data_IF_962663657120
#
_entry.id   IF_962663657120
#
_cell.length_a   1.000
_cell.length_b   1.000
_cell.length_c   1.000
_cell.angle_alpha   90.00
_cell.angle_beta   90.00
_cell.angle_gamma   90.00
#
_symmetry.space_group_name_H-M   'P 1'
#
loop_
_entity.id
_entity.type
_entity.pdbx_description
1 polymer ?
#
# COMPACT_ATOMS: atom_id res chain seq x y z
N UNK A 1 -6.47 -15.34 18.89
CA UNK A 1 -7.10 -15.57 17.88
C UNK A 1 -6.88 -14.95 16.83
N UNK A 2 -6.73 -15.52 15.53
CA UNK A 2 -6.08 -14.36 14.57
C UNK A 2 -7.06 -13.67 14.20
N UNK A 3 -6.75 -12.39 14.50
CA UNK A 3 -7.77 -10.96 13.79
C UNK A 3 -8.70 -11.27 12.58
N UNK A 4 -9.54 -11.62 12.77
CA UNK A 4 -10.00 -11.06 11.00
C UNK A 4 -9.99 -10.49 10.20
N UNK A 5 -10.12 -9.12 10.98
CA UNK A 5 -9.63 -8.09 10.34
C UNK A 5 -8.77 -7.92 8.86
N UNK A 6 -7.43 -8.46 9.64
CA UNK A 6 -6.25 -7.71 8.79
C UNK A 6 -6.08 -8.73 7.43
N UNK A 7 -7.22 -10.06 8.06
CA UNK A 7 -7.04 -11.01 6.98
C UNK A 7 -7.43 -10.70 5.40
N UNK A 8 -8.91 -9.91 5.75
CA UNK A 8 -10.03 -9.38 5.56
C UNK A 8 -9.10 -8.74 4.30
N UNK A 9 -8.52 -7.54 5.07
CA UNK A 9 -7.70 -6.42 4.37
C UNK A 9 -6.93 -7.26 3.30
N UNK A 10 -6.13 -8.41 3.68
CA UNK A 10 -5.33 -9.03 2.93
C UNK A 10 -6.07 -9.78 1.75
N UNK A 11 -7.30 -9.80 1.50
CA UNK A 11 -7.50 -10.76 0.79
C UNK A 11 -8.70 -9.07 -0.21
N UNK A 12 -8.85 -8.16 0.26
CA UNK A 12 -9.54 -7.43 -0.71
C UNK A 12 -8.26 -6.90 -1.51
N UNK A 13 -6.93 -6.55 -0.90
CA UNK A 13 -5.63 -6.38 -1.53
C UNK A 13 -5.23 -7.50 -2.29
N UNK A 14 -5.76 -8.82 -2.69
CA UNK A 14 -5.37 -9.44 -3.20
C UNK A 14 -6.34 -9.81 -4.35
N UNK A 15 -7.66 -9.42 -4.67
CA UNK A 15 -8.44 -9.71 -5.30
C UNK A 15 -7.86 -8.08 -5.93
N UNK A 16 -7.74 -6.91 -5.34
CA UNK A 16 -7.50 -6.03 -6.45
C UNK A 16 -5.98 -6.02 -6.78
N UNK A 17 -5.44 -6.65 -6.71
CA UNK A 17 -3.97 -6.69 -7.35
C UNK A 17 -4.12 -7.99 -8.19
N UNK A 18 -5.10 -9.01 -8.48
CA UNK A 18 -5.45 -9.53 -9.61
C UNK A 18 -6.13 -9.03 -10.27
N UNK A 19 -6.98 -8.43 -10.26
CA UNK A 19 -7.86 -7.20 -11.10
C UNK A 19 -6.89 -6.38 -11.54
N UNK A 20 -6.29 -5.81 -10.78
CA UNK A 20 -4.86 -5.04 -11.84
C UNK A 20 -4.05 -5.48 -12.60
N UNK A 21 -3.52 -6.67 -12.54
CA UNK A 21 -2.80 -7.43 -13.31
C UNK A 21 -3.44 -7.95 -14.90
N UNK A 22 -4.35 -8.03 -14.20
CA UNK A 22 -5.67 -8.56 -15.57
C UNK A 22 -5.57 -7.12 -15.98
N UNK A 23 -6.19 -6.23 -15.72
CA UNK A 23 -5.95 -5.00 -16.72
C UNK A 23 -4.88 -4.67 -17.13
N UNK A 24 -3.44 -4.41 -16.81
CA UNK A 24 -2.94 -4.02 -17.15
C UNK A 24 -2.39 -5.07 -18.34
N UNK A 25 -2.87 -6.11 -18.29
CA UNK A 25 -2.22 -7.04 -19.59
C UNK A 25 -3.06 -7.06 -20.46
N UNK A 26 -4.88 -7.01 -19.87
CA UNK A 26 -5.58 -6.11 -21.60
C UNK A 26 -5.67 -5.40 -22.19
N UNK A 27 -5.37 -3.99 -21.20
CA UNK A 27 -5.69 -2.66 -21.51
C UNK A 27 -4.26 -2.62 -22.85
N UNK A 28 -2.76 -3.05 -22.30
CA UNK A 28 -1.64 -2.65 -22.74
C UNK A 28 -2.03 -3.47 -24.10
N UNK A 29 -2.72 -4.78 -24.64
CA UNK A 29 -2.76 -5.49 -25.53
C UNK A 29 -4.11 -4.75 -26.31
N UNK A 30 -5.04 -4.37 -25.79
CA UNK A 30 -6.52 -3.54 -26.65
C UNK A 30 -5.45 -2.41 -27.09
N UNK A 31 -4.41 -1.33 -27.10
CA UNK A 31 -4.45 -0.46 -27.26
C UNK A 31 -2.90 -0.74 -28.14
N UNK A 32 -2.58 -2.12 -28.54
CA UNK A 32 -0.98 -2.26 -29.25
C UNK A 32 0.27 -1.61 -28.42
N UNK A 33 -0.26 -1.41 -27.25
CA UNK A 33 1.59 -0.51 -26.26
C UNK A 33 2.29 -1.72 -26.23
N UNK A 34 3.35 -1.22 -27.01
CA UNK A 34 4.98 -2.27 -26.53
C UNK A 34 5.74 -1.34 -25.63
N UNK A 35 5.62 -1.84 -24.32
CA UNK A 35 6.92 -1.28 -23.71
C UNK A 35 7.16 -1.37 -21.86
N UNK A 36 7.46 -0.82 -21.36
CA UNK A 36 7.13 -0.70 -19.91
C UNK A 36 6.24 0.23 -19.08
N UNK A 37 4.98 0.06 -18.41
CA UNK A 37 4.45 1.22 -18.19
C UNK A 37 4.14 1.19 -16.12
N UNK A 38 4.16 2.46 -15.95
CA UNK A 38 3.32 2.76 -14.43
C UNK A 38 2.50 1.72 -13.97
N UNK A 39 1.63 1.56 -15.28
CA UNK A 39 0.53 0.72 -14.87
C UNK A 39 0.76 -1.05 -14.74
N UNK A 40 1.79 -1.75 -15.50
CA UNK A 40 2.54 -2.71 -15.10
C UNK A 40 2.81 -2.99 -13.39
N UNK A 41 3.20 -1.83 -12.78
CA UNK A 41 3.69 -1.66 -11.26
C UNK A 41 2.54 -1.98 -10.47
N UNK A 42 1.31 -1.69 -10.49
CA UNK A 42 0.17 -1.52 -9.66
C UNK A 42 -0.02 -3.34 -9.15
N UNK A 43 0.46 -4.15 -9.86
CA UNK A 43 0.09 -5.50 -9.68
C UNK A 43 0.99 -5.72 -8.72
N UNK A 44 2.27 -5.60 -8.52
CA UNK A 44 3.38 -6.23 -7.52
C UNK A 44 3.00 -5.01 -5.96
N UNK A 45 3.16 -3.87 -6.76
CA UNK A 45 2.65 -3.28 -5.20
C UNK A 45 1.32 -3.68 -4.17
N UNK A 46 0.01 -3.65 -5.08
CA UNK A 46 -0.97 -4.26 -4.37
C UNK A 46 -0.85 -5.32 -3.81
N UNK A 47 -0.33 -6.64 -4.10
CA UNK A 47 0.67 -7.97 -3.68
C UNK A 47 1.50 -7.66 -2.09
N UNK A 48 2.22 -6.88 -2.62
CA UNK A 48 3.57 -6.74 -1.57
C UNK A 48 3.52 -6.16 -0.57
N UNK A 49 2.52 -4.77 -0.97
CA UNK A 49 2.75 -3.94 0.32
C UNK A 49 0.54 -3.83 0.58
N UNK A 50 0.26 -4.23 0.35
CA UNK A 50 -1.28 -4.71 0.15
C UNK A 50 -1.47 -5.97 0.99
N UNK A 51 -1.15 -6.89 -0.10
CA UNK A 51 -1.40 -8.38 0.30
C UNK A 51 -0.47 -8.94 1.74
N UNK A 52 0.58 -8.93 1.31
CA UNK A 52 2.04 -9.57 2.06
C UNK A 52 2.03 -8.91 3.38
N UNK A 53 2.18 -7.67 3.09
CA UNK A 53 2.24 -7.01 4.25
C UNK A 53 1.15 -6.87 5.54
N UNK A 54 -0.33 -7.26 5.14
CA UNK A 54 -1.65 -7.38 6.33
C UNK A 54 -1.32 -8.77 6.33
N UNK A 55 -0.46 -9.64 5.66
CA UNK A 55 -0.55 -11.15 5.93
C UNK A 55 0.09 -10.95 7.16
N UNK A 56 1.27 -10.30 7.34
CA UNK A 56 2.50 -10.41 8.13
C UNK A 56 2.18 -9.37 9.42
N UNK A 57 0.88 -8.58 9.27
CA UNK A 57 0.53 -8.22 10.31
C UNK A 57 -0.75 -8.51 10.65
N UNK A 58 -0.94 -9.93 10.28
CA UNK A 58 -2.17 -10.63 11.28
C UNK A 58 -1.40 -11.82 11.81
N UNK A 59 -0.22 -12.14 11.44
CA UNK A 59 0.74 -13.44 12.22
C UNK A 59 1.15 -12.74 13.52
N UNK A 60 1.67 -11.55 13.34
CA UNK A 60 2.34 -10.61 15.03
C UNK A 60 0.78 -10.15 15.59
N UNK A 61 -0.41 -10.31 15.18
CA UNK A 61 -1.28 -9.58 15.94
C UNK A 61 -1.87 -10.68 16.57
N UNK A 62 -1.43 -11.76 16.18
CA UNK A 62 -2.06 -13.08 17.05
C UNK A 62 -1.13 -13.58 18.35
N UNK A 63 -0.13 -12.73 18.66
CA UNK A 63 1.26 -13.02 19.39
C UNK A 63 0.72 -11.69 20.32
N UNK A 64 0.88 -10.57 20.10
CA UNK A 64 1.59 -9.53 20.65
C UNK A 64 0.31 -8.52 21.04
N UNK A 65 -1.01 -8.35 20.19
CA UNK A 65 -2.29 -7.52 20.52
C UNK A 65 -1.64 -6.36 20.21
N UNK A 66 -1.38 -5.63 18.36
CA UNK A 66 -0.71 -4.72 18.44
C UNK A 66 -1.12 -3.65 18.15
N UNK A 67 -2.39 -3.39 18.49
CA UNK A 67 -3.94 -2.40 18.70
C UNK A 67 -3.68 -1.72 19.80
N UNK A 68 -2.99 -2.15 21.40
CA UNK A 68 -2.29 -1.55 22.38
C UNK A 68 -0.98 -0.09 21.74
N UNK A 69 -0.75 -0.69 20.48
CA UNK A 69 0.12 0.30 20.29
C UNK A 69 -0.54 1.39 19.58
N UNK A 70 -0.38 2.80 19.74
CA UNK A 70 -0.90 4.27 19.34
C UNK A 70 -0.18 4.20 18.20
N UNK A 71 0.91 3.98 17.95
CA UNK A 71 1.27 3.84 16.67
C UNK A 71 0.73 3.30 15.50
N UNK A 72 0.18 1.85 16.00
CA UNK A 72 -0.36 1.17 14.88
C UNK A 72 -1.40 1.31 14.38
N UNK A 73 -2.87 1.92 15.75
CA UNK A 73 -3.77 2.98 15.02
C UNK A 73 -3.45 4.14 14.16
N UNK A 74 -2.60 4.50 14.29
CA UNK A 74 -2.04 6.05 13.25
C UNK A 74 -1.55 5.07 11.84
N UNK A 75 -1.13 3.76 12.06
CA UNK A 75 -0.25 3.42 10.92
C UNK A 75 -1.67 2.90 9.95
N UNK A 76 -2.57 2.34 10.29
CA UNK A 76 -3.65 1.94 9.83
C UNK A 76 -4.10 2.73 9.01
N UNK A 77 -4.45 4.02 9.12
CA UNK A 77 -5.02 4.51 8.71
C UNK A 77 -4.22 5.40 7.53
N UNK A 78 -3.06 5.78 7.71
CA UNK A 78 -1.67 6.18 6.96
C UNK A 78 -1.45 6.00 5.85
N UNK A 79 -1.12 4.70 6.26
CA UNK A 79 -1.11 3.61 4.93
C UNK A 79 -1.91 2.99 4.17
N UNK A 80 -2.90 2.95 4.87
CA UNK A 80 -3.87 2.19 3.51
C UNK A 80 -4.06 3.56 2.65
N UNK A 81 -4.25 4.98 3.47
CA UNK A 81 -4.62 6.27 2.41
C UNK A 81 -3.43 6.34 1.22
N UNK A 82 -2.28 6.36 1.90
CA UNK A 82 -0.73 6.26 0.98
C UNK A 82 -0.83 5.22 -0.06
N UNK A 83 -0.90 3.92 0.33
CA UNK A 83 -0.90 2.77 -0.28
C UNK A 83 -2.39 2.94 -1.77
N UNK A 84 -2.72 3.47 -1.37
CA UNK A 84 -4.27 3.64 -2.14
C UNK A 84 -4.50 4.92 -3.31
N UNK A 85 -3.74 5.93 -2.31
CA UNK A 85 -3.03 6.98 -3.43
C UNK A 85 -2.06 6.77 -4.08
N UNK A 86 -1.53 5.92 -4.02
CA UNK A 86 -0.03 5.36 -4.88
C UNK A 86 -0.26 4.84 -5.72
N UNK A 87 -1.22 3.87 -5.48
CA UNK A 87 -1.95 2.86 -6.87
C UNK A 87 -2.54 3.98 -8.00
N UNK A 88 -2.95 4.68 -7.46
CA UNK A 88 -4.86 5.56 -7.83
C UNK A 88 -3.96 6.65 -9.10
N UNK A 89 -2.51 6.55 -8.57
CA UNK A 89 -1.71 7.55 -9.13
C UNK A 89 -0.65 6.43 -10.64
N UNK A 90 -0.50 5.46 -10.14
CA UNK A 90 0.31 4.57 -10.96
C UNK A 90 -0.59 4.20 -12.10
N UNK A 91 -1.97 4.00 -11.94
CA UNK A 91 -2.80 3.48 -12.81
C UNK A 91 -3.25 5.22 -13.37
N UNK A 92 -3.22 6.39 -13.00
CA UNK A 92 -3.60 7.14 -13.90
C UNK A 92 -2.63 7.70 -14.63
N UNK A 93 -0.74 7.63 -14.32
CA UNK A 93 0.15 7.87 -14.94
C UNK A 93 0.11 6.38 -16.03
N UNK A 94 -0.14 5.19 -15.49
CA UNK A 94 0.15 4.30 -16.52
C UNK A 94 -1.17 3.86 -17.31
N UNK A 95 -2.18 4.51 -17.20
CA UNK A 95 -3.31 4.31 -18.60
C UNK A 95 -2.65 5.87 -19.73
N UNK A 96 -2.61 6.95 -19.07
CA UNK A 96 -1.88 7.90 -20.19
C UNK A 96 -0.92 7.43 -20.98
N UNK A 97 0.04 7.06 -20.45
CA UNK A 97 1.12 5.91 -20.83
C UNK A 97 0.87 5.20 -22.03
N UNK A 98 -0.28 4.20 -21.40
CA UNK A 98 -0.48 3.65 -22.75
C UNK A 98 -1.32 3.94 -24.00
N UNK A 99 -1.77 4.88 -23.45
CA UNK A 99 -3.09 5.71 -24.42
C UNK A 99 -2.17 6.93 -25.37
N UNK A 100 -0.86 7.02 -25.13
CA UNK A 100 0.16 7.79 -25.81
C UNK A 100 0.17 9.44 -25.27
N UNK A 101 -0.77 10.07 -24.50
CA UNK A 101 -1.42 11.23 -24.24
C UNK A 101 -0.50 12.18 -23.88
N UNK A 102 -0.20 13.28 -25.14
CA UNK A 102 0.67 14.59 -25.20
C UNK A 102 -0.07 15.43 -24.23
N UNK A 103 0.40 15.36 -22.99
CA UNK A 103 0.39 15.86 -21.30
C UNK A 103 1.30 16.99 -21.52
N UNK A 104 0.08 18.16 -20.56
CA UNK A 104 1.60 19.41 -20.54
C UNK A 104 2.32 19.39 -19.75
N UNK A 105 3.25 20.18 -20.14
CA UNK A 105 4.34 20.11 -18.37
C UNK A 105 3.98 20.24 -17.25
N UNK A 106 3.03 21.31 -16.93
CA UNK A 106 2.34 21.20 -15.79
C UNK A 106 1.66 20.46 -15.24
N UNK A 107 0.81 19.60 -15.91
CA UNK A 107 -0.23 18.50 -15.85
C UNK A 107 1.03 17.03 -15.31
N UNK A 108 1.74 17.24 -15.96
CA UNK A 108 2.85 16.19 -15.44
C UNK A 108 3.77 16.48 -14.27
N UNK A 109 3.70 17.59 -14.23
CA UNK A 109 4.41 18.32 -12.78
C UNK A 109 3.53 17.74 -11.81
N UNK A 110 2.05 18.19 -11.73
CA UNK A 110 1.30 17.95 -10.85
C UNK A 110 1.33 16.40 -10.65
N UNK A 111 0.80 15.24 -11.71
CA UNK A 111 0.87 14.02 -11.40
C UNK A 111 2.21 13.23 -10.58
N UNK A 112 3.25 14.03 -10.81
CA UNK A 112 4.50 13.50 -10.35
C UNK A 112 4.32 14.58 -8.97
N UNK A 113 3.78 15.41 -8.77
CA UNK A 113 4.16 15.92 -7.09
C UNK A 113 2.69 15.28 -6.41
N UNK A 114 1.61 14.61 -6.83
CA UNK A 114 0.46 14.02 -6.06
C UNK A 114 1.39 12.57 -5.73
N UNK A 115 1.81 11.80 -6.60
CA UNK A 115 2.40 10.28 -6.62
C UNK A 115 3.82 11.04 -5.68
N UNK A 116 4.05 11.73 -5.25
CA UNK A 116 5.36 12.15 -4.33
C UNK A 116 5.20 12.25 -3.14
N UNK A 117 3.57 12.92 -2.77
CA UNK A 117 3.06 12.90 -1.49
C UNK A 117 2.35 11.60 -1.16
N UNK A 118 1.90 11.18 -1.98
CA UNK A 118 1.27 9.93 -1.63
C UNK A 118 2.71 8.49 -1.06
N UNK A 119 3.74 9.04 -1.85
CA UNK A 119 5.29 8.02 -1.55
C UNK A 119 5.64 8.80 -0.04
N UNK A 120 5.60 10.10 0.31
CA UNK A 120 5.85 10.15 1.45
C UNK A 120 4.81 9.59 2.96
N UNK A 121 3.70 9.82 2.18
CA UNK A 121 2.15 9.27 3.33
C UNK A 121 2.83 7.86 3.31
N UNK A 122 2.54 7.28 2.44
CA UNK A 122 3.27 5.60 2.62
C UNK A 122 4.73 4.78 3.37
N UNK A 123 5.26 5.88 3.12
CA UNK A 123 6.56 5.71 3.81
C UNK A 123 6.17 5.73 5.37
N UNK A 124 5.64 7.32 5.87
CA UNK A 124 5.28 7.38 6.96
C UNK A 124 4.52 6.20 8.03
N UNK A 125 3.67 5.65 6.86
CA UNK A 125 3.13 4.68 6.91
C UNK A 125 3.59 3.42 7.93
N UNK A 126 5.19 2.69 6.44
CA UNK A 126 5.61 1.66 7.08
C UNK A 126 6.85 2.43 8.54
N UNK A 127 7.61 3.73 8.27
CA UNK A 127 7.92 4.06 9.73
C UNK A 127 7.02 3.99 11.10
N UNK A 128 5.84 4.02 11.09
CA UNK A 128 4.73 3.98 12.22
C UNK A 128 4.63 2.26 12.16
N UNK A 129 4.58 1.39 11.35
CA UNK A 129 4.88 0.22 11.04
C UNK A 129 5.73 -0.69 12.28
N UNK A 130 6.96 0.22 11.76
CA UNK A 130 8.10 -0.45 12.27
C UNK A 130 8.46 0.29 14.21
N UNK A 131 8.00 1.25 14.21
CA UNK A 131 7.72 1.50 15.81
C UNK A 131 7.00 0.87 16.52
N UNK A 132 5.77 0.50 15.80
CA UNK A 132 4.84 -0.36 16.55
C UNK A 132 5.27 -1.89 16.77
N UNK A 133 6.14 -2.50 15.74
CA UNK A 133 6.47 -4.00 16.02
C UNK A 133 8.28 -3.75 16.92
N UNK A 134 8.38 -2.09 16.94
CA UNK A 134 9.61 -2.34 17.91
C UNK A 134 8.81 -1.97 19.68
N UNK A 135 7.90 -1.39 19.39
CA UNK A 135 7.17 -1.15 21.02
C UNK A 135 6.34 -2.15 21.13
N UNK A 136 6.56 -3.50 20.59
CA UNK A 136 5.81 -4.73 21.24
C UNK A 136 7.25 -5.55 22.08
N UNK A 137 8.38 -5.39 20.46
CA UNK A 137 9.17 -6.14 21.06
C UNK A 137 10.06 -5.92 22.86
N UNK A 138 9.94 -4.62 23.10
CA UNK A 138 10.25 -3.96 24.12
C UNK A 138 9.74 -4.77 25.37
N UNK A 139 10.80 -5.50 26.29
CA UNK A 139 10.14 -6.16 27.88
C UNK A 139 9.50 -4.97 28.63
N UNK A 140 9.92 -3.58 28.32
CA UNK A 140 9.68 -2.78 29.41
C UNK A 140 8.45 -2.09 29.34
N UNK A 141 7.95 -2.54 28.13
CA UNK A 141 6.48 -1.90 27.75
C UNK A 141 5.12 -2.48 28.17
N UNK A 142 5.53 -3.92 28.78
CA UNK A 142 4.85 -4.73 29.61
C UNK A 142 4.86 -4.52 31.00
N UNK A 143 5.36 -3.57 31.69
CA UNK A 143 5.45 -3.36 32.96
C UNK A 143 5.11 -1.74 33.52
N UNK A 144 4.94 -0.78 32.31
CA UNK A 144 4.47 0.22 32.36
C UNK A 144 3.06 0.20 32.81
N UNK A 145 2.04 -0.66 32.69
CA UNK A 145 0.55 -0.51 32.77
C UNK A 145 0.04 -1.81 33.96
N UNK A 146 0.73 -2.13 34.54
CA UNK A 146 0.46 -2.95 35.94
C UNK A 146 0.05 -2.08 37.03
N UNK A 147 0.44 -0.88 37.05
CA UNK A 147 0.48 0.13 38.22
C UNK A 147 -0.36 0.68 37.70
#
# INVERSE_FOLDING_TARGET
MINKKYLNISIVYAIAAMIGGVFYREFTKFNGFIGVTMLGKVHPHLFLLGTFMFLIIALFDKRDNLKKAKSFRVFMFVYNIGLTLTVIMMIVRGVLEVLGTKISKGLNGAISGIAGMAHIILGIGIILLLVSFKFIADPKSSEKKKK
#
